data_IF_500117035431
#
_entry.id   IF_500117035431
#
_cell.length_a   1.000
_cell.length_b   1.000
_cell.length_c   1.000
_cell.angle_alpha   90.00
_cell.angle_beta   90.00
_cell.angle_gamma   90.00
#
_symmetry.space_group_name_H-M   'P 1'
#
loop_
_entity.id
_entity.type
_entity.pdbx_description
1 polymer ?
#
# COMPACT_ATOMS: atom_id res chain seq x y z
N UNK A 1 -33.78 23.17 28.83
CA UNK A 1 -32.65 22.35 29.35
C UNK A 1 -32.14 21.37 28.86
N UNK A 2 -30.98 20.96 27.92
CA UNK A 2 -30.38 20.44 27.13
C UNK A 2 -30.87 19.80 26.03
N UNK A 3 -30.07 20.64 24.73
CA UNK A 3 -28.67 19.52 24.22
C UNK A 3 -28.54 18.26 23.39
N UNK A 4 -28.39 18.75 22.14
CA UNK A 4 -27.60 18.51 21.03
C UNK A 4 -26.99 17.63 21.08
N UNK A 5 -27.33 17.11 19.47
CA UNK A 5 -26.13 16.29 18.45
C UNK A 5 -25.68 14.83 19.20
N UNK A 6 -26.26 13.68 18.86
CA UNK A 6 -25.72 12.35 18.67
C UNK A 6 -25.76 11.89 17.25
N UNK A 7 -24.43 11.54 16.34
CA UNK A 7 -23.59 11.37 16.80
C UNK A 7 -22.60 10.07 15.69
N UNK A 8 -22.00 10.92 14.81
CA UNK A 8 -21.60 10.23 13.46
C UNK A 8 -20.83 8.55 14.08
N UNK A 9 -21.66 7.81 13.74
CA UNK A 9 -21.73 6.21 13.43
C UNK A 9 -20.59 5.66 12.71
N UNK A 10 -18.98 5.88 13.68
CA UNK A 10 -17.49 6.03 12.71
C UNK A 10 -17.82 4.01 12.31
N UNK A 11 -17.58 4.39 10.92
CA UNK A 11 -17.56 2.91 10.39
C UNK A 11 -16.48 2.16 10.69
N UNK A 12 -16.97 1.02 11.35
CA UNK A 12 -15.25 0.21 12.35
C UNK A 12 -14.31 0.21 11.10
N UNK A 13 -13.15 0.59 11.92
CA UNK A 13 -11.48 0.30 10.90
C UNK A 13 -11.51 -1.14 11.34
N UNK A 14 -11.46 -1.84 10.11
CA UNK A 14 -10.52 -2.69 10.04
C UNK A 14 -9.19 -3.13 10.59
N UNK A 15 -9.04 -3.63 11.88
CA UNK A 15 -8.28 -4.01 12.19
C UNK A 15 -7.74 -5.48 11.99
N UNK A 16 -6.27 -5.08 10.98
CA UNK A 16 -5.76 -6.53 10.43
C UNK A 16 -4.77 -7.00 11.93
N UNK A 17 -4.97 -8.01 12.37
CA UNK A 17 -4.38 -8.76 13.49
C UNK A 17 -3.19 -9.16 12.78
N UNK A 18 -1.98 -8.23 12.66
CA UNK A 18 -0.64 -8.37 12.56
C UNK A 18 -0.14 -9.40 13.15
N UNK A 19 -0.10 -10.93 12.66
CA UNK A 19 0.86 -12.13 13.47
C UNK A 19 2.17 -11.78 13.23
N UNK A 20 3.07 -12.03 14.34
CA UNK A 20 4.28 -11.66 14.18
C UNK A 20 4.79 -12.88 13.54
N UNK A 21 5.54 -13.14 12.30
CA UNK A 21 6.21 -13.71 12.13
C UNK A 21 7.43 -13.91 12.46
N UNK A 22 8.40 -13.88 13.30
CA UNK A 22 9.76 -14.23 13.95
C UNK A 22 10.56 -15.56 12.91
N UNK A 23 11.17 -14.71 12.04
CA UNK A 23 12.01 -15.89 11.18
C UNK A 23 12.27 -14.98 10.11
N UNK A 24 13.10 -13.97 10.15
CA UNK A 24 14.11 -13.80 9.49
C UNK A 24 15.59 -14.45 8.98
N UNK A 25 15.82 -15.02 8.43
CA UNK A 25 16.86 -15.79 8.21
C UNK A 25 16.81 -16.59 6.46
N UNK A 26 17.05 -16.15 5.60
CA UNK A 26 17.46 -16.62 3.82
C UNK A 26 18.29 -15.44 3.30
N UNK A 27 20.06 -16.48 3.85
CA UNK A 27 20.89 -15.80 3.41
C UNK A 27 20.70 -15.70 1.98
N UNK A 28 20.52 -14.75 1.44
CA UNK A 28 20.47 -13.98 -0.87
C UNK A 28 22.16 -14.42 -1.60
N UNK A 29 21.89 -15.70 -1.79
CA UNK A 29 23.22 -15.54 -2.69
C UNK A 29 23.46 -14.79 -3.81
N UNK A 30 24.51 -14.26 -4.51
CA UNK A 30 25.24 -13.78 -5.42
C UNK A 30 24.80 -14.32 -6.93
N UNK A 31 23.71 -13.68 -7.15
CA UNK A 31 23.27 -13.58 -8.70
C UNK A 31 21.98 -13.36 -8.75
N UNK A 32 20.60 -13.39 -8.14
CA UNK A 32 19.33 -13.75 -8.45
C UNK A 32 19.58 -11.98 -8.84
N UNK A 33 18.41 -11.89 -9.68
CA UNK A 33 18.24 -10.22 -10.53
C UNK A 33 17.03 -9.79 -9.23
N UNK A 34 17.46 -9.02 -8.63
CA UNK A 34 16.83 -8.31 -7.50
C UNK A 34 15.52 -7.66 -7.84
N UNK A 35 14.32 -8.58 -7.39
CA UNK A 35 13.13 -7.80 -8.29
C UNK A 35 12.99 -6.29 -7.20
N UNK A 36 12.84 -5.68 -7.80
CA UNK A 36 12.45 -4.50 -7.19
C UNK A 36 11.58 -4.65 -6.01
N UNK A 37 12.08 -4.13 -4.15
CA UNK A 37 11.47 -4.92 -3.51
C UNK A 37 10.29 -4.14 -2.54
N UNK A 38 9.43 -3.80 -3.18
CA UNK A 38 8.07 -3.41 -2.48
C UNK A 38 7.88 -4.25 -1.37
N UNK A 39 7.69 -3.70 -0.35
CA UNK A 39 6.98 -3.84 0.71
C UNK A 39 5.22 -4.12 0.96
N UNK A 40 5.08 -4.79 1.93
CA UNK A 40 3.20 -4.43 2.33
C UNK A 40 3.53 -3.12 3.34
N UNK A 41 2.82 -2.20 3.14
CA UNK A 41 2.19 -0.60 3.50
C UNK A 41 3.42 0.26 3.24
N UNK A 42 3.42 -0.40 1.68
CA UNK A 42 4.54 0.50 1.11
C UNK A 42 3.67 1.25 0.22
N UNK A 43 4.08 2.62 0.45
CA UNK A 43 3.41 4.15 -0.56
C UNK A 43 4.29 4.19 -1.80
N UNK A 44 3.67 3.83 -3.05
CA UNK A 44 3.68 3.74 -3.97
C UNK A 44 3.02 4.57 -5.28
N UNK A 45 4.03 5.37 -6.44
CA UNK A 45 3.29 5.90 -7.71
C UNK A 45 3.75 5.39 -8.49
N UNK A 46 2.28 5.23 -9.81
CA UNK A 46 2.04 4.57 -10.74
C UNK A 46 1.88 5.80 -11.75
N UNK A 47 2.60 5.71 -13.14
CA UNK A 47 2.28 6.72 -14.23
C UNK A 47 0.51 6.78 -14.47
N UNK A 48 -0.16 5.89 -14.49
CA UNK A 48 -1.78 5.78 -14.73
C UNK A 48 -2.43 5.69 -13.67
N UNK A 49 -1.61 5.29 -12.55
CA UNK A 49 -3.14 4.66 -11.04
C UNK A 49 -2.76 6.23 -10.52
N UNK A 50 -1.56 6.93 -10.29
CA UNK A 50 -1.38 7.86 -9.37
C UNK A 50 -0.68 7.24 -8.33
N UNK A 51 -0.86 8.01 -7.11
CA UNK A 51 -0.37 7.15 -5.69
C UNK A 51 -1.21 5.96 -5.24
N UNK A 52 -0.59 5.08 -4.73
CA UNK A 52 -1.10 4.12 -3.75
C UNK A 52 -0.26 3.08 -2.60
N UNK A 53 -1.03 2.27 -1.74
CA UNK A 53 -0.36 1.50 -0.91
C UNK A 53 -0.20 0.19 -0.79
N UNK A 54 0.73 -0.33 -1.29
CA UNK A 54 0.52 -1.66 -1.55
C UNK A 54 -0.02 -2.62 -0.17
N UNK A 55 -0.64 -3.20 -0.50
CA UNK A 55 -2.06 -4.14 0.64
C UNK A 55 -1.14 -5.21 0.84
N UNK A 56 -0.67 -6.35 -0.71
CA UNK A 56 -0.62 -7.50 -0.59
C UNK A 56 0.58 -7.72 -1.27
N UNK A 57 1.81 -8.06 -1.38
CA UNK A 57 2.43 -9.13 -2.10
C UNK A 57 3.12 -10.54 -1.71
N UNK A 58 2.48 -11.45 -2.60
CA UNK A 58 2.52 -12.64 -2.23
C UNK A 58 2.32 -13.36 -3.80
N UNK A 59 3.47 -14.13 -3.45
CA UNK A 59 3.76 -15.24 -5.11
C UNK A 59 3.89 -14.37 -5.89
N UNK A 60 2.52 -14.49 -7.07
CA UNK A 60 2.57 -13.93 -8.21
C UNK A 60 1.77 -13.06 -8.42
N UNK A 61 1.06 -12.42 -7.09
CA UNK A 61 -0.01 -11.61 -6.84
C UNK A 61 0.44 -10.21 -5.81
N UNK A 62 -0.10 -9.08 -6.66
CA UNK A 62 0.56 -7.82 -5.94
C UNK A 62 -1.08 -7.00 -5.96
N UNK A 63 -1.44 -6.42 -4.68
CA UNK A 63 -2.37 -5.60 -4.18
C UNK A 63 -1.91 -4.25 -3.82
N UNK A 64 -2.90 -3.56 -4.69
CA UNK A 64 -2.28 -2.07 -3.99
C UNK A 64 -3.56 -1.33 -4.49
N UNK A 65 -4.01 -0.31 -2.95
CA UNK A 65 -4.36 0.36 -2.90
C UNK A 65 -4.81 1.50 -3.44
N UNK A 66 -5.50 2.19 -4.56
CA UNK A 66 -4.87 2.97 -5.18
C UNK A 66 -5.93 4.83 -4.66
N UNK A 67 -5.16 5.94 -4.14
CA UNK A 67 -5.91 7.09 -3.37
C UNK A 67 -6.81 7.56 -4.54
N UNK A 68 -6.82 7.56 -5.90
CA UNK A 68 -7.46 7.83 -7.19
C UNK A 68 -8.76 7.49 -7.17
N UNK A 69 -9.83 7.84 -7.37
CA UNK A 69 -11.09 7.11 -7.86
C UNK A 69 -10.85 6.96 -9.27
N UNK A 70 -11.54 5.84 -9.97
CA UNK A 70 -11.65 5.24 -11.63
C UNK A 70 -12.68 6.82 -11.61
N UNK A 71 -13.70 6.96 -11.33
CA UNK A 71 -14.89 7.68 -11.87
C UNK A 71 -15.57 8.43 -10.63
N UNK A 72 -15.81 9.75 -11.16
CA UNK A 72 -16.56 10.84 -10.05
C UNK A 72 -17.17 10.00 -9.54
N UNK A 73 -16.96 10.08 -8.05
CA UNK A 73 -18.21 9.83 -7.27
C UNK A 73 -17.75 8.32 -6.30
N UNK A 74 -16.81 7.48 -6.61
CA UNK A 74 -16.61 6.70 -6.23
C UNK A 74 -14.66 6.76 -4.87
N UNK A 75 -14.76 5.81 -4.17
CA UNK A 75 -13.36 6.16 -3.58
C UNK A 75 -12.27 5.29 -3.68
N UNK A 76 -11.49 5.51 -2.92
CA UNK A 76 -9.89 4.33 -3.07
C UNK A 76 -10.21 3.30 -3.45
N UNK A 77 -9.49 2.72 -4.62
CA UNK A 77 -9.73 1.22 -4.93
C UNK A 77 -8.66 0.63 -5.13
N UNK A 78 -8.92 -0.68 -4.18
CA UNK A 78 -8.22 -1.95 -4.01
C UNK A 78 -8.11 -2.68 -5.90
N UNK A 79 -6.68 -3.13 -6.39
CA UNK A 79 -6.72 -3.36 -7.70
C UNK A 79 -5.62 -4.47 -7.44
N UNK A 80 -5.63 -5.50 -8.11
CA UNK A 80 -4.91 -6.60 -7.69
C UNK A 80 -4.01 -7.01 -9.64
N UNK A 81 -2.88 -7.20 -9.68
CA UNK A 81 -1.83 -6.81 -10.53
C UNK A 81 -0.84 -8.23 -10.36
N UNK A 82 -0.22 -8.44 -11.48
CA UNK A 82 1.19 -9.68 -11.22
C UNK A 82 2.26 -9.18 -10.97
N UNK A 83 3.27 -10.17 -10.01
CA UNK A 83 4.31 -9.47 -9.37
C UNK A 83 5.02 -8.52 -10.38
N UNK A 84 5.05 -8.65 -11.97
CA UNK A 84 5.74 -7.93 -12.22
C UNK A 84 5.40 -6.50 -12.47
N UNK A 85 4.47 -6.50 -11.83
CA UNK A 85 3.94 -4.94 -12.53
C UNK A 85 4.74 -4.41 -11.36
N UNK A 86 5.17 -4.44 -10.13
CA UNK A 86 6.57 -4.15 -9.07
C UNK A 86 7.15 -2.97 -9.88
N UNK A 87 7.92 -3.94 -11.26
CA UNK A 87 8.45 -2.96 -12.03
C UNK A 87 8.47 -1.62 -12.44
N UNK A 88 6.94 -1.21 -12.51
CA UNK A 88 6.49 -0.17 -13.00
C UNK A 88 6.00 0.76 -11.78
N UNK A 89 6.16 0.12 -10.66
CA UNK A 89 5.89 0.82 -9.46
C UNK A 89 7.64 1.78 -8.99
N UNK A 90 6.55 3.16 -8.41
CA UNK A 90 7.98 3.92 -7.75
C UNK A 90 7.48 3.99 -6.64
N UNK A 91 8.21 3.65 -5.70
CA UNK A 91 8.63 3.18 -4.26
C UNK A 91 8.44 4.93 -3.90
N UNK A 92 7.20 5.25 -2.99
CA UNK A 92 7.82 6.79 -1.99
C UNK A 92 8.27 6.53 -0.83
N UNK A 93 8.94 7.35 -0.19
CA UNK A 93 9.37 7.88 1.08
C UNK A 93 8.62 8.40 1.58
N UNK A 94 7.89 8.51 3.07
CA UNK A 94 6.97 9.40 3.64
C UNK A 94 7.96 9.91 4.85
N UNK A 95 8.28 10.97 5.03
CA UNK A 95 9.17 11.62 6.22
C UNK A 95 8.15 12.22 7.28
N UNK A 96 8.63 12.23 9.02
CA UNK A 96 8.34 12.30 9.43
C UNK A 96 6.61 13.50 9.66
N UNK A 97 6.75 14.76 8.38
CA UNK A 97 5.95 15.53 8.32
C UNK A 97 4.17 15.11 7.41
N UNK A 98 4.83 13.62 7.03
CA UNK A 98 3.79 12.82 5.87
C UNK A 98 3.91 13.29 4.59
N UNK A 99 5.51 14.19 3.98
CA UNK A 99 5.16 14.19 3.21
C UNK A 99 5.80 12.90 1.92
N UNK A 100 5.41 13.00 0.85
CA UNK A 100 6.14 11.47 0.48
C UNK A 100 6.68 11.88 -1.18
N UNK A 101 7.92 11.42 -1.01
CA UNK A 101 9.08 11.60 -2.17
C UNK A 101 9.13 10.80 -2.97
N UNK A 102 9.50 10.64 -4.26
CA UNK A 102 10.06 9.27 -4.86
C UNK A 102 11.83 8.95 -4.20
N UNK A 103 11.52 8.07 -3.71
CA UNK A 103 12.83 7.19 -4.02
C UNK A 103 13.61 7.00 -4.96
N UNK A 104 14.40 8.49 -5.22
CA UNK A 104 15.47 8.25 -6.50
C UNK A 104 16.85 7.82 -6.20
#
# INVERSE_FOLDING_TARGET
MKEARHGVEQRGGVEWVGHPNDGQSTESGPGEPQQPKVNVDQRVNHCEYGRGTVVLFHGDLLQVLWDRPLLEGTSSRLMSHDASFVRQLTPLIVDADGREFSAS
#
